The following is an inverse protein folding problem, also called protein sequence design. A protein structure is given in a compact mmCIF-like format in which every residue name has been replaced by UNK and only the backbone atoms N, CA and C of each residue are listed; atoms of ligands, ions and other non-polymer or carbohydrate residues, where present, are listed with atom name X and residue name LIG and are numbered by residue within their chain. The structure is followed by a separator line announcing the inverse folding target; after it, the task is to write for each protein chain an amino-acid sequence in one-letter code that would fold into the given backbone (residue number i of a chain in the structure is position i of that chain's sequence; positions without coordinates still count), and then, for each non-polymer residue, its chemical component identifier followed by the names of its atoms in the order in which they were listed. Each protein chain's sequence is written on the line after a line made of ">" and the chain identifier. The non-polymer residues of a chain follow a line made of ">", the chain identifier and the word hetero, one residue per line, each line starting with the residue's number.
data_IF_793120429866
#
_entry.id   IF_793120429866
#
_cell.length_a   1.000
_cell.length_b   1.000
_cell.length_c   1.000
_cell.angle_alpha   90.00
_cell.angle_beta   90.00
_cell.angle_gamma   90.00
#
_symmetry.space_group_name_H-M   'P 1'
#
loop_
_entity.id
_entity.type
_entity.pdbx_description
1 polymer ?
#
# COMPACT_ATOMS: atom_id res chain seq x y z
N UNK A 1 -8.89 7.18 -2.11
CA UNK A 1 -8.16 7.59 -0.48
C UNK A 1 -6.94 7.70 -0.73
N UNK A 2 -6.12 6.38 -1.37
CA UNK A 2 -4.75 6.51 -1.21
C UNK A 2 -3.79 7.77 -2.14
N UNK A 3 -4.38 8.04 -2.90
CA UNK A 3 -3.60 9.28 -3.92
C UNK A 3 -4.08 10.63 -2.61
N UNK A 4 -4.97 10.82 -2.02
CA UNK A 4 -5.94 11.72 -1.53
C UNK A 4 -4.23 11.89 -0.06
N UNK A 5 -4.28 10.84 0.04
CA UNK A 5 -3.49 11.08 1.71
C UNK A 5 -1.39 11.30 1.03
N UNK A 6 -1.09 10.93 -0.49
CA UNK A 6 -0.21 11.20 -0.69
C UNK A 6 0.05 12.76 -1.31
N UNK A 7 -1.19 13.40 -1.90
CA UNK A 7 -1.15 14.40 -2.31
C UNK A 7 -0.91 15.36 -1.23
N UNK A 8 -1.51 14.92 -0.06
CA UNK A 8 -1.50 15.42 1.15
C UNK A 8 0.44 15.94 1.73
N UNK A 9 0.96 15.16 1.58
CA UNK A 9 2.93 14.81 1.57
C UNK A 9 3.60 15.55 0.40
N UNK A 10 2.65 15.54 -0.84
CA UNK A 10 3.60 16.43 -1.96
C UNK A 10 3.84 17.42 -1.55
N UNK A 11 4.86 18.23 -1.33
CA UNK A 11 4.93 19.33 -1.44
C UNK A 11 4.51 20.87 -2.62
N UNK A 12 4.50 20.44 -3.59
CA UNK A 12 4.09 21.21 -4.94
C UNK A 12 2.82 21.30 -4.99
N UNK A 13 2.16 20.31 -3.95
CA UNK A 13 0.43 20.14 -4.19
C UNK A 13 -0.06 21.19 -3.10
N UNK A 14 0.90 22.20 -2.75
CA UNK A 14 0.49 23.18 -1.63
C UNK A 14 -0.41 24.30 -2.25
N UNK A 15 -1.64 24.45 -1.74
CA UNK A 15 -2.43 25.34 -2.39
C UNK A 15 -3.33 25.07 -3.46
N UNK A 16 -3.26 23.94 -4.20
CA UNK A 16 -4.02 23.82 -5.31
C UNK A 16 -5.35 22.96 -4.73
N UNK A 17 -5.45 22.19 -3.41
CA UNK A 17 -6.52 21.87 -3.01
C UNK A 17 -7.60 22.43 -1.21
N UNK A 18 -7.92 23.11 -0.92
CA UNK A 18 -8.27 23.86 0.23
C UNK A 18 -8.80 22.91 1.65
N UNK A 19 -9.38 21.91 0.90
CA UNK A 19 -9.89 20.98 2.16
C UNK A 19 -9.53 19.15 1.44
N UNK A 20 -9.87 18.01 2.20
CA UNK A 20 -9.62 16.47 1.77
C UNK A 20 -10.34 16.05 1.83
N UNK A 21 -11.14 15.08 1.52
CA UNK A 21 -12.14 13.39 2.04
C UNK A 21 -10.98 12.19 1.49
N UNK A 22 -10.83 11.49 2.61
CA UNK A 22 -9.94 10.53 2.47
C UNK A 22 -10.95 8.88 2.86
N UNK A 23 -11.66 8.27 2.22
CA UNK A 23 -12.18 7.28 2.26
C UNK A 23 -11.98 5.97 1.96
N UNK A 24 -11.16 5.40 3.09
CA UNK A 24 -10.68 3.91 2.93
C UNK A 24 -9.14 4.35 2.73
N UNK A 25 -8.64 5.02 3.14
CA UNK A 25 -6.74 5.03 3.07
C UNK A 25 -6.44 3.86 3.01
N UNK A 26 -5.28 3.59 2.35
CA UNK A 26 -4.58 1.97 2.36
C UNK A 26 -3.08 2.32 3.01
N UNK A 27 -2.86 1.63 4.17
CA UNK A 27 -1.29 1.86 4.35
C UNK A 27 -0.52 0.78 3.20
N UNK A 28 0.91 0.97 2.96
CA UNK A 28 1.74 0.15 2.40
C UNK A 28 1.56 0.73 0.81
N UNK A 29 1.04 1.61 0.38
CA UNK A 29 0.58 1.54 -1.36
C UNK A 29 1.24 2.75 -1.71
N UNK A 30 2.85 3.82 -0.72
CA UNK A 30 3.70 3.93 -1.42
C UNK A 30 4.97 3.12 -1.43
N UNK A 31 5.75 3.24 -2.23
CA UNK A 31 6.56 2.22 -2.64
C UNK A 31 8.08 2.50 -2.09
N UNK A 32 8.95 1.72 -1.56
CA UNK A 32 10.53 1.73 -1.21
C UNK A 32 11.16 1.79 -2.76
N UNK A 33 11.91 2.92 -2.58
CA UNK A 33 12.51 3.14 -4.65
C UNK A 33 13.36 1.78 -4.54
N UNK A 34 14.08 1.37 -3.67
CA UNK A 34 14.68 0.11 -3.99
C UNK A 34 13.77 -1.26 -4.48
N UNK A 35 12.62 -1.52 -3.71
CA UNK A 35 12.06 -2.19 -4.07
C UNK A 35 10.82 -1.87 -5.24
N UNK A 36 10.59 -0.85 -6.10
CA UNK A 36 10.31 -0.25 -6.97
C UNK A 36 11.04 -0.54 -7.88
N UNK A 37 12.20 -0.18 -7.76
CA UNK A 37 13.50 -0.60 -8.78
C UNK A 37 13.66 -1.95 -9.20
N UNK A 38 13.44 -2.92 -8.63
CA UNK A 38 13.69 -4.61 -8.24
C UNK A 38 12.13 -4.96 -8.96
N UNK A 39 10.73 -4.07 -8.57
CA UNK A 39 9.87 -4.61 -9.61
C UNK A 39 10.04 -4.17 -10.89
N UNK A 40 10.74 -3.03 -11.29
CA UNK A 40 10.84 -2.69 -12.21
C UNK A 40 11.50 -3.78 -13.35
N UNK A 41 12.75 -3.76 -12.70
CA UNK A 41 13.53 -4.86 -13.24
C UNK A 41 12.84 -6.19 -13.73
N UNK A 42 12.10 -6.66 -12.87
CA UNK A 42 11.39 -7.26 -13.42
C UNK A 42 10.51 -7.68 -13.86
N UNK A 43 10.26 -6.56 -13.97
CA UNK A 43 8.88 -6.48 -15.74
C UNK A 43 9.18 -6.08 -16.85
N UNK A 44 11.11 -6.10 -16.67
CA UNK A 44 11.52 -5.36 -17.93
C UNK A 44 12.29 -7.18 -18.59
N UNK A 45 12.49 -7.63 -17.54
CA UNK A 45 12.89 -9.54 -17.93
C UNK A 45 11.96 -9.88 -18.64
N UNK A 46 10.28 -9.79 -17.92
CA UNK A 46 9.20 -10.20 -18.22
C UNK A 46 8.90 -9.99 -19.75
N UNK A 47 9.39 -8.51 -20.07
CA UNK A 47 8.64 -7.75 -21.40
C UNK A 47 9.88 -8.45 -22.37
N UNK A 48 10.94 -9.40 -22.20
CA UNK A 48 12.08 -9.09 -22.85
C UNK A 48 13.08 -8.61 -22.79
N UNK A 49 13.08 -7.65 -22.20
CA UNK A 49 13.97 -6.26 -22.98
C UNK A 49 15.47 -5.90 -22.03
N UNK A 50 16.23 -5.90 -23.04
CA UNK A 50 17.86 -5.19 -22.32
C UNK A 50 16.99 -4.41 -20.90
N UNK A 51 17.97 -4.45 -20.29
CA UNK A 51 17.50 -3.24 -18.84
C UNK A 51 18.38 -2.02 -19.52
N UNK A 52 19.51 -2.17 -20.00
CA UNK A 52 19.88 -0.53 -20.45
C UNK A 52 18.99 0.02 -21.30
N UNK A 53 17.98 -0.43 -21.90
CA UNK A 53 17.29 -0.06 -23.37
C UNK A 53 15.90 -0.18 -22.87
N UNK A 54 15.44 -0.12 -21.51
CA UNK A 54 14.25 -0.50 -20.39
C UNK A 54 13.67 0.39 -20.96
N UNK A 55 13.49 2.10 -20.90
CA UNK A 55 12.75 2.62 -21.46
C UNK A 55 12.42 3.26 -22.85
N UNK A 56 13.00 2.55 -23.56
CA UNK A 56 12.73 2.97 -25.31
C UNK A 56 12.25 1.73 -25.26
N UNK A 57 12.31 0.31 -24.80
CA UNK A 57 11.59 -0.87 -24.95
C UNK A 57 10.10 -0.78 -24.25
N UNK A 58 9.89 -0.23 -23.59
CA UNK A 58 8.64 -0.04 -22.86
C UNK A 58 7.68 0.96 -23.85
N UNK A 59 8.69 2.16 -24.25
CA UNK A 59 7.56 2.88 -24.93
C UNK A 59 7.29 2.67 -26.79
N UNK A 60 8.13 1.58 -27.00
CA UNK A 60 7.75 0.62 -28.27
C UNK A 60 6.52 -0.22 -28.10
N UNK A 61 6.77 -1.08 -26.54
CA UNK A 61 5.94 -1.88 -26.55
C UNK A 61 4.20 -2.00 -27.17
N UNK A 62 3.44 -3.13 -27.39
CA UNK A 62 2.73 -3.21 -27.72
C UNK A 62 1.60 -2.78 -26.26
N UNK A 63 0.49 -1.94 -26.01
CA UNK A 63 -0.15 -1.36 -24.55
C UNK A 63 -0.64 -3.36 -24.53
N UNK A 64 -0.83 -4.28 -25.14
CA UNK A 64 -1.29 -5.90 -24.67
C UNK A 64 -0.06 -6.40 -24.10
N UNK A 65 1.20 -6.20 -24.22
CA UNK A 65 2.57 -6.77 -23.86
C UNK A 65 2.63 -6.38 -22.64
N UNK A 66 2.81 -5.22 -22.93
CA UNK A 66 2.47 -4.49 -21.25
C UNK A 66 2.10 -4.72 -20.21
N UNK A 67 0.03 -4.83 -20.39
CA UNK A 67 -0.41 -6.08 -20.06
C UNK A 67 -0.33 -7.26 -19.31
N UNK A 68 0.64 -7.73 -19.99
CA UNK A 68 0.37 -9.24 -19.92
C UNK A 68 2.01 -9.45 -19.04
N UNK A 69 2.94 -8.34 -19.38
CA UNK A 69 4.12 -8.81 -18.20
C UNK A 69 3.73 -8.27 -16.98
N UNK A 70 2.60 -7.50 -16.94
CA UNK A 70 2.43 -6.63 -15.48
C UNK A 70 1.89 -7.86 -15.10
N UNK A 71 1.05 -8.25 -15.29
CA UNK A 71 -0.02 -9.00 -14.82
C UNK A 71 0.59 -10.81 -14.07
N UNK A 72 1.96 -10.68 -15.43
CA UNK A 72 2.99 -12.41 -14.88
C UNK A 72 4.07 -11.23 -13.78
N UNK A 73 4.46 -10.27 -13.66
CA UNK A 73 5.17 -9.86 -12.51
C UNK A 73 3.78 -9.90 -10.86
N UNK A 74 3.25 -9.44 -11.40
CA UNK A 74 1.91 -9.60 -9.85
C UNK A 74 1.60 -10.73 -9.40
N UNK A 75 1.25 -11.60 -10.41
CA UNK A 75 1.00 -13.14 -10.34
C UNK A 75 2.35 -13.68 -9.09
N UNK A 76 3.49 -12.83 -9.89
CA UNK A 76 5.11 -14.00 -9.54
C UNK A 76 5.28 -13.01 -8.13
N UNK A 77 5.09 -12.43 -7.77
CA UNK A 77 5.10 -11.11 -6.35
C UNK A 77 4.01 -10.94 -5.41
N UNK A 78 3.34 -11.34 -5.89
CA UNK A 78 1.91 -11.46 -4.77
C UNK A 78 2.30 -12.35 -3.66
N UNK A 79 3.23 -13.09 -3.82
CA UNK A 79 3.75 -14.33 -2.79
C UNK A 79 4.69 -13.28 -1.86
N UNK A 80 5.82 -12.29 -2.46
CA UNK A 80 6.78 -11.84 -2.06
C UNK A 80 6.66 -10.40 -1.66
N UNK A 81 5.35 -9.94 -1.51
CA UNK A 81 4.91 -8.57 -1.59
C UNK A 81 3.55 -8.06 -0.83
N UNK A 82 3.34 -8.98 0.17
CA UNK A 82 2.09 -8.98 0.94
C UNK A 82 1.91 -7.82 1.39
N UNK A 83 0.79 -6.80 1.34
CA UNK A 83 0.95 -5.92 1.82
C UNK A 83 1.32 -4.68 1.06
N UNK A 84 2.11 -4.97 0.05
CA UNK A 84 2.91 -3.62 -0.43
C UNK A 84 2.00 -3.60 -1.93
N UNK A 85 1.71 -2.54 -2.30
CA UNK A 85 1.82 -2.24 -3.77
C UNK A 85 2.52 -2.61 -4.78
N UNK A 86 2.70 -3.04 -5.34
CA UNK A 86 3.88 -3.06 -6.62
C UNK A 86 4.11 -2.12 -7.55
N UNK A 87 2.94 -1.35 -7.67
CA UNK A 87 3.05 -0.27 -8.23
C UNK A 87 2.03 0.80 -7.87
N UNK A 88 3.10 1.86 -7.35
CA UNK A 88 2.22 3.42 -6.61
C UNK A 88 3.27 4.02 -6.48
N UNK A 89 2.86 5.29 -5.73
CA UNK A 89 3.82 6.41 -5.60
C UNK A 89 5.09 6.00 -4.98
N UNK A 90 6.03 6.44 -5.33
CA UNK A 90 7.17 6.37 -4.17
C UNK A 90 8.22 7.10 -3.90
N UNK A 91 8.40 6.83 -2.10
CA UNK A 91 8.66 8.14 -1.78
C UNK A 91 10.34 8.25 -1.93
N UNK A 92 11.05 9.38 -1.14
CA UNK A 92 12.43 9.18 -1.29
C UNK A 92 12.73 10.42 -2.22
N UNK A 93 12.19 11.13 -3.06
CA UNK A 93 12.60 12.17 -3.82
C UNK A 93 11.99 13.31 -3.98
N UNK A 94 12.51 14.33 -4.68
CA UNK A 94 11.96 15.82 -4.39
C UNK A 94 10.47 15.96 -4.57
N UNK A 95 9.65 15.07 -5.44
CA UNK A 95 8.49 15.15 -5.01
C UNK A 95 7.35 14.18 -4.49
N UNK A 96 8.22 13.27 -3.93
CA UNK A 96 7.36 12.86 -2.68
C UNK A 96 8.37 12.24 -1.67
N UNK A 97 8.91 13.52 -0.90
CA UNK A 97 10.06 13.27 0.10
C UNK A 97 9.72 12.22 0.92
N UNK A 98 9.05 12.03 1.45
CA UNK A 98 8.36 11.08 2.73
C UNK A 98 7.19 10.41 2.34
N UNK A 99 6.70 9.10 3.05
CA UNK A 99 5.87 8.40 2.97
C UNK A 99 4.78 9.07 3.51
N UNK A 100 3.60 9.13 3.50
CA UNK A 100 2.21 10.01 3.75
C UNK A 100 2.04 10.02 5.27
N UNK A 101 2.31 8.91 5.29
CA UNK A 101 1.71 8.96 7.13
C UNK A 101 3.18 9.52 7.76
N UNK A 102 4.33 9.12 7.28
CA UNK A 102 5.57 9.41 8.21
C UNK A 102 5.28 11.35 7.77
N UNK A 103 4.97 11.83 6.85
CA UNK A 103 4.77 12.82 6.67
C UNK A 103 3.90 13.73 7.34
N UNK A 104 2.61 13.17 7.73
CA UNK A 104 1.64 13.53 8.61
C UNK A 104 1.98 13.47 9.99
N UNK A 105 2.85 12.52 10.37
CA UNK A 105 3.11 11.95 11.75
C UNK A 105 4.53 13.18 12.28
N UNK A 106 5.03 13.71 10.93
CA UNK A 106 6.43 14.80 11.39
C UNK A 106 5.87 16.34 11.14
N UNK A 107 4.27 16.36 10.71
CA UNK A 107 3.67 17.75 10.76
C UNK A 107 4.46 18.60 9.25
N UNK A 108 5.01 17.17 8.48
CA UNK A 108 5.19 18.66 7.44
C UNK A 108 4.25 18.00 6.16
N UNK A 109 3.18 17.33 6.17
CA UNK A 109 2.01 17.72 5.25
C UNK A 109 1.01 18.37 5.58
N UNK A 110 0.79 19.24 4.38
CA UNK A 110 -0.55 20.27 4.10
C UNK A 110 -1.90 20.26 5.35
N UNK A 111 -1.54 21.28 5.83
CA UNK A 111 -2.18 21.03 7.63
C UNK A 111 -3.68 21.69 7.05
N UNK A 112 -4.61 20.88 5.89
CA UNK A 112 -5.85 21.58 5.68
C UNK A 112 -7.52 20.57 6.38
N UNK A 113 -8.02 21.06 6.08
CA UNK A 113 -9.19 20.53 6.85
C UNK A 113 -9.66 18.53 6.21
N UNK A 114 -9.54 18.16 6.77
CA UNK A 114 -9.47 16.69 6.47
C UNK A 114 -10.83 15.58 6.56
N UNK A 115 -11.18 15.07 6.00
CA UNK A 115 -12.31 13.90 6.59
C UNK A 115 -11.88 12.62 6.15
N UNK A 116 -11.30 11.72 6.86
CA UNK A 116 -10.97 10.13 7.42
C UNK A 116 -12.06 9.41 7.74
N UNK A 117 -12.11 8.20 6.86
CA UNK A 117 -13.08 7.38 7.39
C UNK A 117 -13.02 5.68 7.10
N UNK A 118 -13.49 4.68 7.19
CA UNK A 118 -13.28 3.24 6.53
C UNK A 118 -14.70 3.24 6.28
N UNK A 119 -14.49 1.71 5.70
CA UNK A 119 -16.10 0.97 6.26
C UNK A 119 -16.28 0.48 7.32
N UNK A 120 -17.02 -0.44 7.69
CA UNK A 120 -16.89 -1.52 9.00
C UNK A 120 -16.66 -2.94 8.67
N UNK A 121 -16.23 -3.31 6.99
CA UNK A 121 -16.05 -4.69 6.92
C UNK A 121 -15.21 -4.57 5.55
N UNK A 122 -14.48 -3.60 5.78
CA UNK A 122 -13.12 -3.70 4.61
C UNK A 122 -12.45 -4.59 4.51
N UNK A 123 -12.22 -5.74 4.62
CA UNK A 123 -11.72 -7.06 4.20
C UNK A 123 -12.42 -7.87 3.39
N UNK A 124 -13.41 -7.38 3.61
CA UNK A 124 -14.70 -8.62 2.97
C UNK A 124 -14.73 -8.87 1.72
N UNK A 125 -14.88 -7.62 0.95
CA UNK A 125 -14.72 -7.54 -0.35
C UNK A 125 -13.19 -8.12 -1.31
N UNK A 126 -12.14 -8.21 -0.39
CA UNK A 126 -11.31 -8.71 -1.03
C UNK A 126 -10.85 -10.26 -0.70
N UNK A 127 -12.27 -11.13 -0.32
CA UNK A 127 -11.55 -12.31 -0.08
C UNK A 127 -12.57 -12.90 -1.27
N UNK A 128 -13.49 -11.85 -2.22
CA UNK A 128 -13.81 -12.85 -3.18
C UNK A 128 -13.10 -12.51 -4.59
N UNK A 129 -12.68 -10.89 -4.73
CA UNK A 129 -12.28 -10.29 -5.84
C UNK A 129 -10.46 -10.43 -6.57
N UNK A 130 -10.29 -10.43 -4.85
CA UNK A 130 -8.62 -10.22 -5.03
C UNK A 130 -7.79 -10.23 -3.41
N UNK A 131 -7.15 -11.46 -4.01
CA UNK A 131 -6.34 -11.79 -2.82
C UNK A 131 -4.76 -10.85 -2.34
N UNK A 132 -5.21 -9.61 -1.80
CA UNK A 132 -4.59 -8.58 -2.22
C UNK A 132 -4.09 -8.04 -0.61
N UNK A 133 -5.65 -8.62 0.68
CA UNK A 133 -4.73 -8.62 2.00
C UNK A 133 -4.64 -9.95 2.65
N UNK A 134 -4.08 -9.84 3.80
CA UNK A 134 -3.75 -10.52 4.59
C UNK A 134 -5.04 -11.50 5.30
N UNK A 135 -6.19 -11.94 4.14
CA UNK A 135 -7.76 -12.40 4.52
C UNK A 135 -7.76 -13.95 5.01
N UNK A 136 -6.50 -14.92 5.17
CA UNK A 136 -6.31 -15.88 6.05
C UNK A 136 -5.08 -16.15 6.59
N UNK A 137 -5.49 -17.17 7.85
CA UNK A 137 -4.31 -17.73 8.67
C UNK A 137 -2.93 -18.05 7.83
N UNK A 138 -2.43 -18.31 6.83
CA UNK A 138 -1.43 -18.55 6.26
C UNK A 138 -0.73 -17.09 5.82
N UNK A 139 -1.59 -16.43 5.20
CA UNK A 139 -0.92 -15.06 5.05
C UNK A 139 -0.86 -14.21 6.03
N UNK A 140 -1.30 -14.23 6.84
CA UNK A 140 -1.17 -13.51 8.27
C UNK A 140 -0.03 -13.76 8.74
N UNK A 141 0.32 -15.19 8.79
CA UNK A 141 1.17 -15.83 9.91
C UNK A 141 2.86 -15.19 8.57
N UNK A 142 2.86 -15.61 7.28
CA UNK A 142 3.74 -14.74 6.80
C UNK A 142 4.05 -13.41 6.62
N UNK A 143 2.96 -12.77 6.59
CA UNK A 143 2.96 -11.10 7.23
C UNK A 143 4.15 -11.19 8.62
N UNK A 144 3.43 -11.54 9.39
CA UNK A 144 4.16 -11.66 10.48
C UNK A 144 5.36 -12.38 11.39
N UNK A 145 6.11 -12.89 9.96
CA UNK A 145 6.63 -14.10 10.23
C UNK A 145 8.25 -13.38 10.99
N UNK A 146 8.63 -12.02 10.38
CA UNK A 146 9.67 -10.90 10.57
C UNK A 146 9.02 -10.11 12.14
N UNK A 147 8.12 -10.35 12.44
CA UNK A 147 7.38 -9.35 13.74
C UNK A 147 7.82 -9.93 15.30
N UNK A 148 8.35 -9.18 16.06
CA UNK A 148 8.66 -9.54 17.32
C UNK A 148 8.05 -10.39 18.39
N UNK A 149 7.92 -11.79 18.56
CA UNK A 149 7.03 -12.60 19.13
C UNK A 149 6.12 -12.02 19.84
N UNK A 150 6.34 -11.14 20.69
CA UNK A 150 5.55 -10.56 22.06
C UNK A 150 4.73 -9.16 20.86
N UNK A 151 5.02 -8.60 20.06
CA UNK A 151 4.22 -7.96 19.32
C UNK A 151 3.21 -8.49 18.37
N UNK A 152 3.73 -9.71 17.91
CA UNK A 152 2.48 -10.50 17.21
C UNK A 152 1.87 -11.23 17.85
N UNK A 153 2.15 -11.66 19.79
CA UNK A 153 0.84 -12.24 20.24
C UNK A 153 0.07 -11.14 20.38
N UNK A 154 0.90 -9.92 21.18
CA UNK A 154 -0.43 -8.69 20.63
C UNK A 154 -1.51 -7.94 20.30
N UNK A 155 -0.69 -8.13 18.82
CA UNK A 155 -1.57 -7.94 17.71
C UNK A 155 -2.44 -9.27 17.50
N UNK A 156 -2.57 -10.32 17.59
CA UNK A 156 -3.30 -11.86 17.76
C UNK A 156 -4.13 -11.47 18.47
N UNK A 157 -3.89 -10.89 19.61
CA UNK A 157 -5.11 -11.19 20.46
C UNK A 157 -6.05 -9.76 21.00
N UNK A 158 -5.60 -8.91 20.07
CA UNK A 158 -7.03 -7.97 19.47
C UNK A 158 -7.63 -8.81 18.48
N UNK A 159 -7.62 -9.98 18.59
CA UNK A 159 -8.60 -10.71 17.70
C UNK A 159 -8.97 -11.92 18.52
N UNK A 160 -10.05 -11.71 19.15
CA UNK A 160 -10.17 -13.21 19.99
C UNK A 160 -10.56 -14.71 19.71
N UNK A 161 -11.13 -13.93 17.51
CA UNK A 161 -11.79 -15.99 17.63
C UNK A 161 -10.97 -16.19 16.65
N UNK A 162 -9.49 -15.62 16.39
CA UNK A 162 -7.97 -15.75 15.71
C UNK A 162 -7.80 -17.09 16.04
N UNK A 163 -7.87 -18.31 14.62
CA UNK A 163 -7.49 -18.15 13.16
C UNK A 163 -8.86 -17.85 12.55
N UNK A 164 -10.20 -17.50 13.17
CA UNK A 164 -11.63 -18.34 12.55
C UNK A 164 -11.11 -17.32 11.24
N UNK A 165 -11.64 -17.95 9.94
CA UNK A 165 -12.42 -16.97 9.18
C UNK A 165 -12.43 -15.26 9.10
N UNK A 166 -13.50 -14.88 9.42
CA UNK A 166 -13.90 -13.76 9.82
C UNK A 166 -13.10 -12.93 10.52
N UNK A 167 -12.34 -13.54 11.23
CA UNK A 167 -11.34 -12.42 12.09
C UNK A 167 -10.19 -12.19 11.53
N UNK A 168 -9.96 -13.65 10.41
CA UNK A 168 -8.74 -13.44 9.13
C UNK A 168 -9.19 -12.02 8.56
N UNK A 169 -10.34 -12.20 7.91
CA UNK A 169 -10.83 -10.86 7.40
C UNK A 169 -10.41 -9.50 7.74
N UNK A 170 -10.94 -9.60 8.91
CA UNK A 170 -11.34 -8.70 9.62
C UNK A 170 -9.73 -7.49 9.84
N UNK A 171 -8.81 -8.85 10.18
CA UNK A 171 -7.27 -8.23 10.47
C UNK A 171 -6.75 -7.87 8.94
N UNK A 172 -6.94 -8.21 8.00
CA UNK A 172 -6.77 -8.20 6.83
C UNK A 172 -7.15 -6.40 6.79
N UNK A 173 -8.18 -5.98 6.87
CA UNK A 173 -9.09 -5.08 6.44
C UNK A 173 -8.40 -3.82 7.72
N UNK A 174 -8.23 -4.17 8.63
CA UNK A 174 -7.75 -3.63 9.99
C UNK A 174 -6.38 -3.24 9.52
N UNK A 175 -5.48 -3.98 9.46
CA UNK A 175 -4.22 -3.60 9.14
C UNK A 175 -4.08 -3.27 7.76
N UNK A 176 -4.88 -2.91 7.19
CA UNK A 176 -4.62 -2.28 6.23
C UNK A 176 -4.99 -0.95 5.57
N UNK A 177 -6.27 -0.61 6.18
CA UNK A 177 -7.15 0.18 5.97
C UNK A 177 -7.77 1.28 7.29
N UNK A 178 -8.13 0.27 8.25
CA UNK A 178 -8.30 1.26 9.69
C UNK A 178 -7.53 1.51 10.10
N UNK A 179 -5.84 0.81 10.59
CA UNK A 179 -4.89 1.25 11.09
C UNK A 179 -4.09 2.18 10.09
N UNK A 180 -4.33 2.95 8.68
CA UNK A 180 -4.34 4.10 8.12
C UNK A 180 -4.71 5.05 8.38
N UNK A 181 -6.16 5.14 8.81
CA UNK A 181 -7.12 6.32 9.15
C UNK A 181 -6.86 6.54 10.13
N UNK A 182 -6.81 5.31 11.27
CA UNK A 182 -6.16 5.90 12.87
C UNK A 182 -5.17 6.68 12.56
N UNK A 183 -3.67 6.32 11.83
CA UNK A 183 -3.08 7.06 11.77
C UNK A 183 -3.12 8.55 11.27
N UNK A 184 -3.83 8.45 10.15
CA UNK A 184 -4.19 10.19 10.11
C UNK A 184 -4.78 10.62 10.65
N UNK A 185 -5.87 10.42 11.33
CA UNK A 185 -6.37 10.62 12.32
C UNK A 185 -5.94 11.41 13.20
N UNK A 186 -4.97 10.70 13.84
CA UNK A 186 -4.36 11.25 15.64
C UNK A 186 -3.34 12.17 14.81
N UNK A 187 -2.44 11.95 13.44
CA UNK A 187 -1.67 13.04 13.04
C UNK A 187 -2.23 14.44 13.22
N UNK A 188 -3.84 14.57 12.57
CA UNK A 188 -4.14 15.71 12.92
C UNK A 188 -4.56 16.08 14.37
N UNK A 189 -5.26 15.45 14.44
CA UNK A 189 -5.18 15.92 16.54
C UNK A 189 -4.74 16.72 17.15
N UNK A 190 -2.91 16.66 16.81
CA UNK A 190 -2.06 17.50 17.65
C UNK A 190 -2.06 18.45 16.92
#
# INVERSE_FOLDING_TARGET
>A
AHAVATLLAVPDAKGLFAQAIAESPASGMVGDPDVAAEFAGRFVDVLGADRDNAASAVLRARPADLVRAMDTVMTKSMDSMMGAAPVGPTSGDDFLPLDPFEAMKQGTAHKIPLIVGTNADEGRLFTRFMKLLPTTEHAIERMLAHTPPEVRERVLAAYPHYPHPDACVQFGGDMIFNTAAWQMAEARSE
#
